data_IF_937249313144
#
_entry.id   IF_937249313144
#
_cell.length_a   1.000
_cell.length_b   1.000
_cell.length_c   1.000
_cell.angle_alpha   90.00
_cell.angle_beta   90.00
_cell.angle_gamma   90.00
#
_symmetry.space_group_name_H-M   'P 1'
#
loop_
_entity.id
_entity.type
_entity.pdbx_description
1 polymer ?
#
# COMPACT_ATOMS: atom_id res chain seq x y z
N UNK A 1 21.28 -4.12 12.96
CA UNK A 1 19.99 -4.55 11.81
C UNK A 1 19.24 -5.68 12.41
N UNK A 2 18.10 -5.60 12.71
CA UNK A 2 17.06 -6.28 12.89
C UNK A 2 16.38 -7.25 11.64
N UNK A 3 16.51 -8.39 12.15
CA UNK A 3 16.09 -9.80 11.02
C UNK A 3 14.43 -9.80 11.68
N UNK A 4 14.18 -9.00 10.28
CA UNK A 4 12.61 -9.30 10.08
C UNK A 4 12.04 -9.37 8.40
N UNK A 5 11.11 -9.46 8.00
CA UNK A 5 10.65 -9.39 6.85
C UNK A 5 10.33 -8.12 6.62
N UNK A 6 10.50 -6.80 6.69
CA UNK A 6 9.85 -5.51 6.54
C UNK A 6 9.59 -4.49 5.36
N UNK A 7 10.22 -5.45 4.27
CA UNK A 7 10.47 -4.84 3.19
C UNK A 7 9.49 -5.58 1.38
N UNK A 8 9.82 -6.94 2.07
CA UNK A 8 9.31 -7.67 1.07
C UNK A 8 7.98 -7.69 0.69
N UNK A 9 7.34 -7.86 -0.37
CA UNK A 9 6.06 -8.20 -0.90
C UNK A 9 5.27 -9.68 -0.33
N UNK A 10 4.31 -9.87 -0.78
CA UNK A 10 3.35 -10.79 -0.40
C UNK A 10 3.13 -11.65 -1.37
N UNK A 11 3.93 -13.07 -1.47
CA UNK A 11 4.26 -13.57 -2.67
C UNK A 11 2.34 -14.44 -3.18
N UNK A 12 2.43 -14.44 -3.92
CA UNK A 12 1.14 -15.07 -4.68
C UNK A 12 1.38 -16.26 -5.54
N UNK A 13 0.88 -17.24 -6.40
CA UNK A 13 0.97 -18.13 -7.52
C UNK A 13 0.55 -17.15 -8.78
N UNK A 14 1.29 -17.79 -9.77
CA UNK A 14 1.05 -17.66 -11.10
C UNK A 14 -0.43 -17.69 -11.74
N UNK A 15 -0.67 -16.52 -12.22
CA UNK A 15 -2.04 -16.75 -12.85
C UNK A 15 -3.01 -15.78 -11.54
N UNK A 16 -2.39 -15.72 -10.19
CA UNK A 16 -3.48 -15.13 -9.24
C UNK A 16 -3.79 -13.74 -9.84
N UNK A 17 -4.90 -13.20 -10.51
CA UNK A 17 -5.74 -11.92 -10.93
C UNK A 17 -5.59 -10.90 -9.70
N UNK A 18 -4.92 -9.77 -9.56
CA UNK A 18 -4.85 -8.90 -8.56
C UNK A 18 -5.63 -7.64 -9.28
N UNK A 19 -6.13 -6.67 -8.31
CA UNK A 19 -6.41 -5.03 -8.60
C UNK A 19 -5.45 -4.04 -9.14
N UNK A 20 -4.38 -4.12 -8.64
CA UNK A 20 -3.31 -3.08 -8.20
C UNK A 20 -2.16 -3.80 -8.21
N UNK A 21 -1.32 -3.21 -8.89
CA UNK A 21 0.47 -3.62 -9.19
C UNK A 21 1.11 -2.59 -8.92
N UNK A 22 2.74 -2.11 -8.69
CA UNK A 22 3.36 -1.52 -8.76
C UNK A 22 4.65 -1.69 -10.41
N UNK A 23 4.95 -1.06 -10.81
CA UNK A 23 5.84 -1.26 -12.48
C UNK A 23 7.15 -1.40 -12.13
N UNK A 24 7.81 -1.64 -11.15
CA UNK A 24 9.03 -1.82 -11.22
C UNK A 24 9.39 -2.98 -11.56
N UNK A 25 8.65 -4.62 -11.65
CA UNK A 25 8.70 -5.70 -12.70
C UNK A 25 6.92 -5.84 -13.21
N UNK A 26 6.89 -4.98 -13.82
CA UNK A 26 5.67 -5.12 -14.69
C UNK A 26 5.83 -5.41 -16.41
N UNK A 27 5.38 -6.29 -17.45
CA UNK A 27 4.96 -5.91 -18.74
C UNK A 27 3.51 -5.62 -18.90
N UNK A 28 3.53 -4.90 -20.09
CA UNK A 28 2.16 -4.22 -20.19
C UNK A 28 2.02 -4.29 -21.46
N UNK A 29 0.42 -4.76 -22.21
CA UNK A 29 0.34 -4.56 -23.73
C UNK A 29 0.16 -3.14 -23.84
N UNK A 30 0.52 -2.51 -24.83
CA UNK A 30 0.67 -1.09 -25.31
C UNK A 30 -0.90 -0.82 -25.81
N UNK A 31 -1.43 -1.79 -26.11
CA UNK A 31 -3.17 -1.88 -26.49
C UNK A 31 -3.49 -1.13 -25.43
N UNK A 32 -3.62 -1.81 -24.06
CA UNK A 32 -4.07 -1.44 -22.78
C UNK A 32 -3.90 -0.01 -22.30
N UNK A 33 -3.24 0.12 -22.85
CA UNK A 33 -3.09 2.23 -22.39
C UNK A 33 -3.44 3.10 -23.75
N UNK A 34 -3.47 2.54 -24.84
CA UNK A 34 -4.04 3.38 -26.28
C UNK A 34 -5.38 3.33 -26.14
N UNK A 35 -6.19 2.57 -26.08
CA UNK A 35 -7.23 2.04 -25.24
C UNK A 35 -8.08 3.03 -24.63
N UNK A 36 -7.11 2.93 -23.77
CA UNK A 36 -7.64 4.08 -22.05
C UNK A 36 -7.41 5.63 -22.24
N UNK A 37 -6.20 5.79 -22.92
CA UNK A 37 -5.57 7.12 -22.83
C UNK A 37 -5.56 7.49 -21.37
N UNK A 38 -4.86 6.21 -20.49
CA UNK A 38 -4.26 6.01 -19.45
C UNK A 38 -2.97 6.42 -19.03
N UNK A 39 -2.50 7.29 -18.37
CA UNK A 39 -1.46 7.78 -18.28
C UNK A 39 -1.05 7.56 -16.43
N UNK A 40 0.49 7.63 -16.26
CA UNK A 40 0.57 8.28 -14.73
C UNK A 40 -0.22 9.49 -14.26
N UNK A 41 -0.63 9.66 -13.27
CA UNK A 41 -1.01 10.71 -12.86
C UNK A 41 -0.35 11.85 -12.07
N UNK A 42 0.13 12.69 -12.46
CA UNK A 42 0.99 13.94 -11.65
C UNK A 42 0.61 13.90 -10.74
N UNK A 43 -0.83 13.96 -9.95
CA UNK A 43 -0.70 14.61 -8.78
C UNK A 43 -0.32 13.42 -7.73
N UNK A 44 0.01 12.10 -8.13
CA UNK A 44 0.50 11.12 -7.37
C UNK A 44 2.41 11.42 -7.25
N UNK A 45 3.19 12.27 -8.57
CA UNK A 45 4.53 12.34 -8.55
C UNK A 45 5.22 12.69 -7.10
N UNK A 46 4.63 13.51 -6.39
CA UNK A 46 5.19 13.55 -5.59
C UNK A 46 5.08 12.94 -4.37
N UNK A 47 3.83 11.89 -4.25
CA UNK A 47 3.51 11.29 -3.08
C UNK A 47 3.53 9.77 -2.62
N UNK A 48 3.92 9.21 -4.25
CA UNK A 48 4.14 7.74 -4.36
C UNK A 48 2.60 6.99 -4.33
N UNK A 49 2.69 5.40 -5.29
CA UNK A 49 1.23 5.14 -5.66
C UNK A 49 0.85 5.37 -7.22
N UNK A 50 1.80 6.22 -7.92
CA UNK A 50 1.12 6.61 -9.14
C UNK A 50 0.64 4.96 -9.80
N UNK A 51 1.61 4.19 -9.83
CA UNK A 51 1.52 2.53 -10.13
C UNK A 51 0.44 1.75 -9.59
N UNK A 52 0.16 2.14 -8.68
CA UNK A 52 -1.10 1.10 -7.86
C UNK A 52 -2.64 1.96 -8.29
N UNK A 53 -2.05 3.27 -8.43
CA UNK A 53 -3.32 4.13 -9.12
C UNK A 53 -3.75 3.81 -10.91
N UNK A 54 -2.82 3.78 -11.59
CA UNK A 54 -2.65 3.46 -12.73
C UNK A 54 -2.95 2.30 -13.25
N UNK A 55 -2.67 0.78 -12.23
CA UNK A 55 -3.27 -0.37 -12.76
C UNK A 55 -4.67 -0.76 -11.92
N UNK A 56 -4.51 -0.08 -10.76
CA UNK A 56 -6.24 0.08 -10.18
C UNK A 56 -7.16 0.47 -11.61
N UNK A 57 -7.24 1.64 -12.19
CA UNK A 57 -7.85 2.54 -13.28
C UNK A 57 -8.13 1.95 -14.34
N UNK A 58 -6.62 1.06 -14.44
CA UNK A 58 -6.95 -0.37 -16.03
C UNK A 58 -7.79 -1.36 -15.18
N UNK A 59 -7.87 -2.41 -14.15
CA UNK A 59 -8.62 -3.09 -13.61
C UNK A 59 -9.91 -2.62 -13.67
N UNK A 60 -10.13 -1.47 -13.31
CA UNK A 60 -11.52 -1.09 -13.16
C UNK A 60 -12.29 -0.50 -14.64
N UNK A 61 -11.30 -0.49 -15.62
CA UNK A 61 -12.24 -0.77 -17.02
C UNK A 61 -11.79 -1.93 -17.61
N UNK A 62 -11.44 -3.32 -16.67
CA UNK A 62 -11.74 -4.60 -16.81
C UNK A 62 -10.76 -5.00 -17.56
N UNK A 63 -9.68 -4.44 -17.41
CA UNK A 63 -8.35 -5.23 -17.77
C UNK A 63 -8.16 -6.13 -16.83
N UNK A 64 -7.35 -7.36 -17.43
CA UNK A 64 -7.07 -8.38 -16.37
C UNK A 64 -5.70 -8.16 -15.75
N UNK A 65 -5.43 -7.93 -14.81
CA UNK A 65 -3.74 -8.22 -14.01
C UNK A 65 -3.43 -9.40 -13.53
N UNK A 66 -2.62 -9.59 -13.79
CA UNK A 66 -2.03 -11.18 -13.25
C UNK A 66 -0.63 -11.03 -13.05
N UNK A 67 -0.82 -11.65 -11.17
CA UNK A 67 0.37 -11.57 -10.70
C UNK A 67 1.67 -13.34 -11.87
N UNK A 68 2.91 -13.02 -11.58
CA UNK A 68 3.75 -13.88 -12.29
C UNK A 68 4.93 -14.27 -10.95
N UNK A 69 4.53 -15.29 -10.33
CA UNK A 69 5.71 -15.87 -9.33
C UNK A 69 6.97 -15.93 -9.59
N UNK A 70 7.58 -16.24 -11.29
CA UNK A 70 8.71 -16.43 -11.83
C UNK A 70 8.93 -14.61 -12.33
N UNK A 71 7.97 -13.63 -12.26
CA UNK A 71 8.23 -12.59 -12.72
C UNK A 71 9.20 -11.72 -11.58
N UNK A 72 10.02 -12.32 -10.71
CA UNK A 72 10.63 -11.43 -9.39
C UNK A 72 11.68 -10.65 -9.84
N UNK A 73 11.67 -9.62 -9.53
CA UNK A 73 12.92 -8.73 -8.86
C UNK A 73 13.25 -8.16 -7.59
N UNK A 74 14.60 -8.13 -7.44
CA UNK A 74 14.92 -7.78 -6.20
C UNK A 74 15.70 -6.05 -5.88
N UNK A 75 15.32 -5.59 -5.20
CA UNK A 75 16.29 -4.47 -5.14
C UNK A 75 16.92 -4.04 -3.62
N UNK A 76 17.57 -3.75 -3.81
CA UNK A 76 18.71 -3.24 -2.49
C UNK A 76 18.08 -1.52 -1.73
N UNK A 77 17.79 -1.81 -0.30
CA UNK A 77 17.29 -1.41 0.30
C UNK A 77 18.07 -0.21 0.49
N UNK A 78 17.88 1.16 0.48
CA UNK A 78 18.93 2.53 0.62
C UNK A 78 19.01 2.41 2.02
N UNK A 79 20.39 2.30 2.52
CA UNK A 79 21.01 2.98 4.10
C UNK A 79 19.85 3.31 5.25
N UNK A 80 19.21 4.82 4.33
CA UNK A 80 18.74 5.91 5.08
C UNK A 80 16.95 5.30 5.19
N UNK A 81 16.92 4.15 4.49
CA UNK A 81 15.56 3.27 4.78
C UNK A 81 15.22 2.33 5.82
N UNK A 82 16.34 2.08 6.17
CA UNK A 82 16.71 0.91 7.14
C UNK A 82 16.38 1.34 8.59
N UNK A 83 15.67 2.02 8.74
CA UNK A 83 15.21 2.72 10.03
C UNK A 83 13.70 2.60 10.27
N UNK A 84 13.41 2.57 12.32
CA UNK A 84 12.09 2.72 12.13
C UNK A 84 11.19 3.71 12.31
N UNK A 85 12.03 4.70 11.51
CA UNK A 85 11.51 6.44 11.28
C UNK A 85 10.71 5.91 10.47
N UNK A 86 11.97 5.42 9.48
CA UNK A 86 11.61 5.66 7.61
C UNK A 86 9.73 4.41 7.75
N UNK A 87 10.49 3.28 8.49
CA UNK A 87 9.37 2.26 8.47
C UNK A 87 7.92 3.00 9.17
N UNK A 88 7.81 3.27 10.00
CA UNK A 88 6.42 3.81 10.36
C UNK A 88 6.02 4.55 9.19
N UNK A 89 6.78 5.71 8.89
CA UNK A 89 6.48 6.53 7.94
C UNK A 89 5.51 6.02 6.98
N UNK A 90 6.55 5.04 6.52
CA UNK A 90 6.14 3.85 5.07
C UNK A 90 4.57 3.02 5.39
N UNK A 91 5.08 3.01 6.96
CA UNK A 91 3.30 2.46 6.90
C UNK A 91 1.92 3.51 6.82
N UNK A 92 1.83 4.44 7.50
CA UNK A 92 0.81 5.25 7.31
C UNK A 92 1.07 5.51 5.88
N UNK A 93 1.98 5.70 5.04
CA UNK A 93 2.24 6.31 3.77
C UNK A 93 1.12 4.77 2.66
N UNK A 94 1.48 3.85 2.85
CA UNK A 94 0.76 2.62 2.40
C UNK A 94 -0.45 2.74 2.74
N UNK A 95 -1.30 3.07 3.95
CA UNK A 95 -2.60 3.16 3.91
C UNK A 95 -2.82 4.31 3.14
N UNK A 96 -2.67 5.34 3.00
CA UNK A 96 -3.14 6.51 2.78
C UNK A 96 -3.07 6.33 1.06
N UNK A 97 -1.92 5.89 1.00
CA UNK A 97 -2.37 5.29 -0.44
C UNK A 97 -3.32 4.48 -1.10
N UNK A 98 -3.53 3.64 -0.02
CA UNK A 98 -4.60 2.37 -0.92
C UNK A 98 -6.00 2.90 -0.23
N UNK A 99 -6.06 4.12 0.47
CA UNK A 99 -7.34 4.94 0.42
C UNK A 99 -7.35 5.48 -0.76
N UNK A 100 -6.46 6.64 -0.80
CA UNK A 100 -6.91 7.76 -2.17
C UNK A 100 -7.05 6.91 -3.72
N UNK A 101 -6.24 6.18 -3.87
CA UNK A 101 -6.41 5.62 -5.46
C UNK A 101 -7.65 4.41 -5.41
N UNK A 102 -8.13 4.37 -4.29
CA UNK A 102 -9.73 3.85 -4.15
C UNK A 102 -11.36 4.73 -4.20
N UNK A 103 -10.66 5.08 -3.35
CA UNK A 103 -12.07 6.27 -2.51
C UNK A 103 -11.73 7.45 -2.99
N UNK A 104 -10.80 8.18 -3.67
CA UNK A 104 -10.71 9.79 -3.73
C UNK A 104 -12.44 10.01 -4.31
N UNK A 105 -12.08 9.80 -6.06
CA UNK A 105 -13.51 9.61 -6.68
C UNK A 105 -14.88 9.26 -5.93
N UNK A 106 -15.20 8.40 -5.03
CA UNK A 106 -16.23 7.58 -4.24
C UNK A 106 -16.53 8.61 -3.05
N UNK A 107 -17.76 8.96 -3.70
CA UNK A 107 -18.20 9.58 -2.60
C UNK A 107 -18.56 9.17 -0.90
N UNK A 108 -19.76 9.27 -0.84
CA UNK A 108 -19.98 8.70 0.62
C UNK A 108 -20.95 7.39 0.56
N UNK A 109 -20.38 6.50 0.93
CA UNK A 109 -21.24 5.27 0.59
C UNK A 109 -20.96 4.18 1.61
N UNK A 110 -22.15 3.60 1.86
CA UNK A 110 -22.05 2.11 2.79
C UNK A 110 -20.40 1.31 2.87
N UNK A 111 -20.25 1.09 1.59
CA UNK A 111 -18.21 0.23 1.39
C UNK A 111 -17.26 1.05 2.03
N UNK A 112 -17.57 1.98 2.07
CA UNK A 112 -17.10 3.36 2.46
C UNK A 112 -16.56 3.15 3.98
N UNK A 113 -18.10 3.23 4.57
CA UNK A 113 -18.49 3.31 6.14
C UNK A 113 -17.43 2.10 6.14
N UNK A 114 -17.95 1.04 6.03
CA UNK A 114 -17.39 -0.50 6.11
C UNK A 114 -15.64 -0.71 6.37
N UNK A 115 -15.24 -0.02 5.33
CA UNK A 115 -14.43 0.10 5.25
C UNK A 115 -12.99 0.84 5.90
N UNK A 116 -13.89 1.86 6.35
CA UNK A 116 -13.05 2.68 7.66
C UNK A 116 -13.42 2.11 9.10
N UNK A 117 -14.73 1.62 9.11
CA UNK A 117 -14.96 0.85 10.52
C UNK A 117 -14.08 -0.60 10.56
N UNK A 118 -13.57 -0.98 9.93
CA UNK A 118 -12.98 -2.25 9.14
C UNK A 118 -11.24 -2.00 9.65
N UNK A 119 -11.08 -0.85 9.33
CA UNK A 119 -9.84 -0.36 9.75
C UNK A 119 -9.19 0.40 10.74
N UNK A 120 -10.45 0.81 11.41
CA UNK A 120 -10.74 1.45 12.90
C UNK A 120 -10.42 -0.08 13.71
N UNK A 121 -11.32 -1.12 13.66
CA UNK A 121 -11.23 -2.28 14.49
C UNK A 121 -9.63 -3.02 14.53
N UNK A 122 -8.68 -2.72 13.20
CA UNK A 122 -7.72 -3.79 12.69
C UNK A 122 -6.92 -3.01 13.77
N UNK A 123 -7.10 -1.44 13.40
CA UNK A 123 -6.14 -0.78 14.23
C UNK A 123 -5.77 -1.22 15.46
N UNK A 124 -7.30 -0.75 16.14
CA UNK A 124 -7.02 -1.55 17.90
C UNK A 124 -6.78 -2.81 18.10
N UNK A 125 -7.35 -4.00 17.29
CA UNK A 125 -6.51 -5.10 17.53
C UNK A 125 -5.05 -5.73 17.08
N UNK A 126 -4.59 -4.44 16.38
CA UNK A 126 -2.49 -4.72 16.55
C UNK A 126 -2.03 -3.74 17.20
N UNK A 127 -3.08 -3.03 17.51
CA UNK A 127 -2.53 -2.13 18.76
C UNK A 127 -1.79 -3.05 20.23
N UNK A 128 -3.48 -3.64 20.23
CA UNK A 128 -3.52 -5.06 21.54
C UNK A 128 -2.17 -5.85 20.75
N UNK A 129 -2.27 -6.36 20.16
CA UNK A 129 -1.33 -7.83 19.46
C UNK A 129 0.22 -6.76 19.11
N UNK A 130 0.63 -5.40 19.32
CA UNK A 130 1.65 -5.17 19.86
C UNK A 130 1.94 -4.88 21.20
N UNK A 131 1.31 -4.56 22.20
CA UNK A 131 1.23 -4.45 23.39
C UNK A 131 1.78 -6.09 23.80
N UNK A 132 0.83 -7.01 23.40
CA UNK A 132 0.74 -8.84 23.86
C UNK A 132 2.55 -8.83 23.24
N UNK A 133 3.00 -8.62 22.35
CA UNK A 133 3.79 -8.78 21.66
C UNK A 133 5.46 -8.59 21.81
N UNK A 134 5.37 -7.60 23.25
CA UNK A 134 6.53 -7.59 23.52
C UNK A 134 7.36 -8.60 23.94
N UNK A 135 6.99 -9.59 24.68
CA UNK A 135 7.48 -10.58 25.38
C UNK A 135 8.64 -11.59 24.20
N UNK A 136 7.54 -11.05 23.03
CA UNK A 136 8.04 -12.44 21.75
C UNK A 136 9.03 -11.25 20.99
N UNK A 137 9.66 -10.50 21.22
CA UNK A 137 11.20 -9.65 20.76
C UNK A 137 10.50 -8.61 19.85
N UNK A 138 11.43 -7.73 19.56
CA UNK A 138 11.24 -6.82 18.85
C UNK A 138 10.80 -6.51 17.69
N UNK A 139 11.27 -7.64 16.44
CA UNK A 139 10.94 -7.86 15.35
C UNK A 139 9.31 -7.41 15.34
N UNK A 140 8.84 -8.51 16.23
CA UNK A 140 7.55 -9.26 16.11
C UNK A 140 6.50 -7.97 16.94
N UNK A 141 6.99 -7.10 17.95
CA UNK A 141 6.39 -5.86 18.31
C UNK A 141 6.46 -5.24 17.11
N UNK A 142 7.69 -4.81 16.42
CA UNK A 142 7.68 -3.71 15.37
C UNK A 142 6.24 -4.32 13.92
N UNK A 143 6.23 -5.43 13.79
CA UNK A 143 5.36 -6.00 12.75
C UNK A 143 4.31 -5.67 13.26
N UNK A 144 3.68 -5.71 14.42
CA UNK A 144 2.55 -5.39 15.00
C UNK A 144 1.79 -3.52 14.62
N UNK A 145 3.23 -3.13 15.06
CA UNK A 145 3.51 -1.89 15.12
C UNK A 145 2.91 -1.42 13.74
N UNK A 146 3.69 -1.78 12.99
CA UNK A 146 3.67 -1.61 11.15
C UNK A 146 2.14 -1.75 10.58
N UNK A 147 1.49 -2.83 11.02
CA UNK A 147 0.42 -3.09 10.96
C UNK A 147 -0.75 -2.06 11.22
N UNK A 148 -0.48 -1.38 12.69
CA UNK A 148 -1.59 -0.79 13.46
C UNK A 148 -1.32 1.04 12.25
N UNK A 149 -0.11 0.84 12.40
CA UNK A 149 0.07 2.38 11.41
C UNK A 149 -0.42 2.06 9.71
N UNK A 150 -0.13 1.28 9.76
CA UNK A 150 -0.78 1.32 7.79
C UNK A 150 -2.13 1.21 8.11
N UNK A 151 -3.05 0.73 9.02
CA UNK A 151 -4.41 1.12 9.41
C UNK A 151 -5.21 2.10 9.65
N UNK A 152 -4.37 3.24 10.11
CA UNK A 152 -4.47 4.38 11.26
C UNK A 152 -4.63 5.04 9.72
N UNK A 153 -3.22 5.14 8.96
CA UNK A 153 -2.69 5.88 7.89
C UNK A 153 -3.78 5.63 6.61
N UNK A 154 -5.11 4.57 6.40
CA UNK A 154 -5.84 4.68 6.04
C UNK A 154 -7.30 4.94 5.81
N UNK A 155 -7.16 5.57 7.51
CA UNK A 155 -8.66 6.34 8.19
C UNK A 155 -8.24 7.56 8.20
N UNK A 156 -6.48 8.14 8.58
CA UNK A 156 -6.27 9.30 8.51
C UNK A 156 -6.06 10.24 7.38
N UNK A 157 -5.72 9.68 6.15
CA UNK A 157 -6.42 9.77 4.66
C UNK A 157 -7.67 10.60 4.49
N UNK A 158 -8.90 9.85 5.59
CA UNK A 158 -10.15 10.39 4.98
C UNK A 158 -10.66 11.71 5.88
N UNK A 159 -9.94 11.86 6.95
CA UNK A 159 -9.65 12.98 8.11
C UNK A 159 -8.50 13.92 7.64
N UNK A 160 -7.88 13.81 6.77
CA UNK A 160 -7.14 15.37 6.41
C UNK A 160 -7.61 14.99 4.64
N UNK A 161 -7.66 16.52 4.14
CA UNK A 161 -7.87 16.82 3.25
C UNK A 161 -6.40 16.73 1.84
N UNK A 162 -6.46 15.17 1.93
CA UNK A 162 -5.23 15.07 1.13
C UNK A 162 -4.29 15.22 1.72
N UNK A 163 -3.08 15.60 2.89
CA UNK A 163 -2.50 15.78 3.64
C UNK A 163 -1.84 14.38 3.26
N UNK A 164 -0.82 14.01 3.01
CA UNK A 164 -0.29 13.04 2.37
C UNK A 164 1.40 12.60 3.09
N UNK A 165 1.49 11.85 4.17
CA UNK A 165 2.70 11.82 4.73
C UNK A 165 3.61 11.56 3.62
N UNK A 166 4.91 13.03 3.68
CA UNK A 166 6.11 12.61 3.08
C UNK A 166 7.21 12.05 3.44
N UNK A 167 7.21 10.78 1.89
CA UNK A 167 8.79 9.56 2.80
C UNK A 167 9.87 10.64 2.65
N UNK A 168 9.99 11.59 1.81
CA UNK A 168 10.94 12.32 1.86
C UNK A 168 11.30 13.79 1.70
N UNK A 169 12.19 14.40 2.45
CA UNK A 169 12.47 15.94 2.26
C UNK A 169 13.87 16.28 1.64
#
# INVERSE_FOLDING_TARGET
>A
MYKGVFFDRKVRETGTEVSSGGAGCTLIRKEALLKTGYTFDAKFGKTGGEDSDLFYRLHKKGFKLVYCKEAFVSEEVEPERLNCKYLFKRAIRIGQTFSRYRFTLIGFTVSKCLYISKAILKMFLYAFLSVCALPFGKATYITYVLKMLDNFGKCYFFATNDDLVELYK
#
